data_IF_821957165266
#
_entry.id   IF_821957165266
#
_cell.length_a   1.000
_cell.length_b   1.000
_cell.length_c   1.000
_cell.angle_alpha   90.00
_cell.angle_beta   90.00
_cell.angle_gamma   90.00
#
_symmetry.space_group_name_H-M   'P 1'
#
loop_
_entity.id
_entity.type
_entity.pdbx_description
1 polymer ?
#
# COMPACT_ATOMS: atom_id res chain seq x y z
N UNK A 1 -15.58 -21.52 -22.16
CA UNK A 1 -15.37 -21.05 -21.14
C UNK A 1 -16.80 -20.47 -20.73
N UNK A 2 -17.39 -19.64 -21.25
CA UNK A 2 -18.29 -19.09 -21.29
C UNK A 2 -19.58 -19.68 -21.32
N UNK A 3 -20.06 -20.77 -22.74
CA UNK A 3 -20.87 -21.24 -22.59
C UNK A 3 -20.92 -22.00 -21.10
N UNK A 4 -19.92 -22.58 -20.65
CA UNK A 4 -19.94 -23.49 -19.49
C UNK A 4 -20.16 -22.88 -18.13
N UNK A 5 -19.94 -21.43 -18.41
CA UNK A 5 -20.48 -20.76 -16.92
C UNK A 5 -22.09 -20.95 -17.12
N UNK A 6 -22.81 -20.36 -18.67
CA UNK A 6 -23.94 -20.07 -18.49
C UNK A 6 -24.72 -21.40 -18.09
N UNK A 7 -23.98 -22.61 -18.63
CA UNK A 7 -24.77 -23.77 -18.54
C UNK A 7 -24.96 -24.26 -17.07
N UNK A 8 -23.78 -24.07 -15.98
CA UNK A 8 -23.46 -24.09 -15.05
C UNK A 8 -24.87 -23.06 -14.04
N UNK A 9 -25.08 -22.03 -14.53
CA UNK A 9 -26.07 -21.18 -13.57
C UNK A 9 -27.42 -21.24 -13.87
N UNK A 10 -27.57 -22.05 -14.93
CA UNK A 10 -28.96 -22.28 -15.49
C UNK A 10 -29.55 -23.78 -14.98
N UNK A 11 -28.00 -24.46 -15.06
CA UNK A 11 -28.53 -25.73 -14.14
C UNK A 11 -29.26 -26.10 -12.91
N UNK A 12 -28.44 -24.53 -11.99
CA UNK A 12 -29.38 -24.45 -10.59
C UNK A 12 -29.78 -23.56 -10.34
N UNK A 13 -30.62 -22.27 -11.58
CA UNK A 13 -31.81 -21.82 -11.49
C UNK A 13 -31.24 -20.37 -10.94
N UNK A 14 -29.85 -19.89 -11.62
CA UNK A 14 -29.47 -19.02 -10.50
C UNK A 14 -29.46 -17.25 -11.15
N UNK A 15 -30.58 -16.86 -9.81
CA UNK A 15 -30.85 -15.29 -10.52
C UNK A 15 -29.81 -13.96 -9.96
N UNK A 16 -29.37 -13.63 -9.97
CA UNK A 16 -28.43 -12.28 -9.78
C UNK A 16 -27.18 -12.39 -10.70
N UNK A 17 -25.95 -11.92 -9.98
CA UNK A 17 -25.01 -11.04 -10.45
C UNK A 17 -24.07 -12.49 -9.90
N UNK A 18 -23.55 -12.92 -10.42
CA UNK A 18 -22.34 -13.57 -9.91
C UNK A 18 -21.40 -14.06 -11.27
N UNK A 19 -19.91 -14.63 -10.74
CA UNK A 19 -19.03 -15.09 -11.10
C UNK A 19 -18.54 -16.83 -11.51
N UNK A 20 -18.45 -17.63 -12.20
CA UNK A 20 -17.91 -19.02 -12.62
C UNK A 20 -16.45 -18.42 -12.81
N UNK A 21 -15.82 -19.25 -11.99
CA UNK A 21 -14.18 -19.37 -11.92
C UNK A 21 -13.74 -21.05 -12.34
N UNK A 22 -12.63 -20.49 -13.46
CA UNK A 22 -12.31 -21.41 -13.78
C UNK A 22 -10.24 -21.77 -13.70
N UNK A 23 -9.52 -22.68 -13.40
CA UNK A 23 -8.55 -22.34 -13.92
C UNK A 23 -8.29 -23.16 -15.10
N UNK A 24 -7.07 -23.00 -15.88
CA UNK A 24 -7.23 -22.80 -17.44
C UNK A 24 -5.36 -23.20 -17.59
N UNK A 25 -5.41 -24.15 -18.05
CA UNK A 25 -3.48 -24.41 -18.68
C UNK A 25 -2.97 -23.60 -20.18
N UNK A 26 -2.25 -22.92 -19.85
CA UNK A 26 -2.01 -21.91 -20.56
C UNK A 26 -0.81 -21.91 -21.45
N UNK A 27 -0.15 -23.53 -20.96
CA UNK A 27 0.89 -23.85 -21.57
C UNK A 27 1.11 -23.68 -22.99
N UNK A 28 0.43 -24.06 -23.70
CA UNK A 28 0.12 -24.20 -25.30
C UNK A 28 -1.05 -23.64 -25.86
N UNK A 29 -0.91 -22.62 -25.19
CA UNK A 29 -2.09 -21.30 -25.71
C UNK A 29 -3.94 -21.81 -24.59
N UNK A 30 -4.86 -21.14 -25.21
CA UNK A 30 -6.18 -21.73 -24.44
C UNK A 30 -6.22 -22.77 -25.91
N UNK A 31 -7.33 -23.95 -24.78
CA UNK A 31 -8.01 -25.11 -25.70
C UNK A 31 -8.91 -24.85 -25.18
N UNK A 32 -9.95 -25.70 -25.81
CA UNK A 32 -11.55 -26.12 -25.40
C UNK A 32 -11.74 -27.29 -24.12
N UNK A 33 -10.45 -27.70 -24.23
CA UNK A 33 -10.31 -29.41 -23.04
C UNK A 33 -9.51 -28.88 -21.83
N UNK A 34 -8.86 -27.62 -21.88
CA UNK A 34 -7.32 -27.42 -20.74
C UNK A 34 -8.17 -26.35 -20.14
N UNK A 35 -9.43 -25.91 -19.27
CA UNK A 35 -10.01 -25.60 -18.30
C UNK A 35 -11.28 -26.25 -17.53
N UNK A 36 -10.51 -26.08 -16.34
CA UNK A 36 -11.50 -26.86 -15.02
C UNK A 36 -12.57 -25.88 -14.72
N UNK A 37 -13.64 -25.84 -14.08
CA UNK A 37 -14.54 -25.40 -12.93
C UNK A 37 -13.88 -25.35 -11.80
N UNK A 38 -13.34 -24.48 -10.93
CA UNK A 38 -12.88 -24.22 -10.04
C UNK A 38 -14.07 -23.71 -8.50
N UNK A 39 -15.24 -22.61 -8.58
CA UNK A 39 -16.18 -22.19 -7.97
C UNK A 39 -16.87 -21.12 -8.59
N UNK A 40 -17.92 -21.09 -7.95
CA UNK A 40 -19.03 -20.16 -8.36
C UNK A 40 -19.17 -19.46 -7.14
N UNK A 41 -18.91 -17.78 -7.36
CA UNK A 41 -18.78 -16.87 -6.43
C UNK A 41 -20.33 -16.23 -6.89
N UNK A 42 -21.73 -16.67 -5.74
CA UNK A 42 -22.62 -16.03 -6.24
C UNK A 42 -23.42 -14.76 -5.34
N UNK A 43 -22.40 -14.07 -6.08
CA UNK A 43 -22.50 -12.33 -5.58
C UNK A 43 -21.60 -11.87 -6.55
N UNK A 44 -21.64 -9.74 -6.35
CA UNK A 44 -21.30 -9.42 -7.36
C UNK A 44 -19.69 -9.01 -7.03
N UNK A 45 -18.70 -9.68 -7.53
CA UNK A 45 -17.07 -9.27 -7.99
C UNK A 45 -16.74 -7.78 -7.69
N UNK A 46 -15.46 -8.13 -6.52
CA UNK A 46 -14.99 -6.65 -6.57
C UNK A 46 -15.20 -6.05 -7.90
N UNK A 47 -13.90 -6.87 -8.99
CA UNK A 47 -13.64 -6.16 -10.05
C UNK A 47 -14.86 -6.46 -11.53
N UNK A 48 -16.12 -6.09 -10.73
CA UNK A 48 -17.31 -5.54 -12.23
C UNK A 48 -16.80 -4.28 -12.83
N UNK A 49 -16.18 -3.52 -12.15
CA UNK A 49 -15.76 -2.07 -12.61
C UNK A 49 -15.35 -2.38 -14.48
N UNK A 50 -14.36 -3.71 -14.37
CA UNK A 50 -13.60 -3.92 -15.71
C UNK A 50 -14.93 -4.42 -16.61
N UNK A 51 -15.32 -5.43 -16.20
CA UNK A 51 -16.76 -5.72 -16.96
C UNK A 51 -17.65 -4.48 -17.91
N UNK A 52 -17.64 -3.73 -16.34
CA UNK A 52 -18.75 -2.70 -16.99
C UNK A 52 -18.12 -1.21 -17.73
N UNK A 53 -17.02 -1.50 -17.39
CA UNK A 53 -16.00 -0.18 -18.70
C UNK A 53 -16.23 -0.71 -20.08
N UNK A 54 -15.91 -2.29 -20.06
CA UNK A 54 -15.58 -2.74 -21.73
C UNK A 54 -17.04 -3.19 -22.66
N UNK A 55 -18.35 -3.25 -21.72
CA UNK A 55 -19.57 -3.27 -21.96
C UNK A 55 -20.57 -2.58 -22.11
N UNK A 56 -20.17 -1.47 -21.16
CA UNK A 56 -20.85 -0.18 -20.87
C UNK A 56 -22.36 -0.64 -20.14
N UNK A 57 -22.60 -1.81 -19.48
CA UNK A 57 -23.31 -2.23 -18.70
C UNK A 57 -23.45 -1.90 -17.30
N UNK A 58 -24.54 -1.33 -16.67
CA UNK A 58 -24.25 -0.99 -15.17
C UNK A 58 -24.51 -2.22 -14.06
N UNK A 59 -23.85 -3.01 -13.62
CA UNK A 59 -24.49 -4.16 -13.12
C UNK A 59 -24.69 -4.38 -11.53
N UNK A 60 -24.58 -3.01 -11.02
CA UNK A 60 -25.37 -2.56 -9.90
C UNK A 60 -26.93 -2.34 -10.24
N UNK A 61 -26.76 -1.80 -11.12
CA UNK A 61 -28.37 -1.35 -11.46
C UNK A 61 -29.12 -2.37 -12.17
N UNK A 62 -28.33 -3.50 -12.91
CA UNK A 62 -28.98 -4.43 -13.14
C UNK A 62 -29.51 -5.44 -11.76
N UNK A 63 -28.50 -5.24 -10.34
CA UNK A 63 -29.01 -6.17 -9.48
C UNK A 63 -30.11 -5.82 -8.93
N UNK A 64 -30.29 -4.32 -8.83
CA UNK A 64 -31.70 -3.49 -8.18
C UNK A 64 -32.90 -3.92 -9.01
N UNK A 65 -32.55 -3.86 -10.78
CA UNK A 65 -33.99 -4.07 -11.36
C UNK A 65 -34.43 -5.82 -11.28
N UNK A 66 -33.51 -6.42 -11.30
CA UNK A 66 -33.63 -7.68 -11.18
C UNK A 66 -34.32 -8.30 -9.65
N UNK A 67 -33.73 -7.85 -8.61
CA UNK A 67 -34.03 -7.97 -7.23
C UNK A 67 -35.67 -7.57 -7.66
N UNK A 68 -36.21 -6.14 -7.84
CA UNK A 68 -37.64 -5.84 -8.56
C UNK A 68 -38.76 -6.53 -9.27
N UNK A 69 -38.18 -7.74 -9.28
CA UNK A 69 -38.72 -8.57 -10.65
C UNK A 69 -38.78 -7.87 -11.98
N UNK A 70 -37.87 -7.42 -12.68
CA UNK A 70 -37.88 -6.70 -14.05
C UNK A 70 -37.01 -8.09 -14.50
N UNK A 71 -37.46 -7.77 -15.75
CA UNK A 71 -36.41 -8.07 -17.31
C UNK A 71 -35.26 -8.05 -17.21
N UNK A 72 -34.24 -8.77 -17.68
CA UNK A 72 -32.78 -8.16 -18.20
C UNK A 72 -33.09 -6.66 -19.57
N UNK A 73 -32.28 -5.79 -18.81
CA UNK A 73 -32.64 -5.01 -19.91
C UNK A 73 -31.72 -5.36 -21.14
N UNK A 74 -30.49 -6.08 -21.58
CA UNK A 74 -30.27 -6.61 -22.42
C UNK A 74 -30.28 -8.10 -22.57
N UNK A 75 -30.28 -8.39 -23.83
CA UNK A 75 -29.80 -9.94 -24.26
C UNK A 75 -28.38 -10.26 -24.05
N UNK A 76 -27.91 -11.35 -24.29
CA UNK A 76 -26.51 -11.96 -24.42
C UNK A 76 -25.74 -11.44 -25.80
N UNK A 77 -26.61 -11.53 -27.11
CA UNK A 77 -26.39 -11.15 -28.13
C UNK A 77 -26.30 -9.65 -28.56
N UNK A 78 -26.76 -9.00 -27.34
CA UNK A 78 -26.85 -7.74 -27.72
C UNK A 78 -25.55 -6.92 -27.05
N UNK A 79 -24.55 -7.53 -26.23
CA UNK A 79 -23.63 -7.28 -25.58
C UNK A 79 -22.40 -7.42 -26.34
N UNK A 80 -21.53 -6.12 -26.66
CA UNK A 80 -20.45 -6.55 -26.90
C UNK A 80 -19.10 -5.85 -26.26
N UNK A 81 -17.88 -6.39 -26.72
CA UNK A 81 -16.74 -5.75 -25.55
C UNK A 81 -15.78 -4.54 -26.51
N UNK A 82 -15.48 -3.54 -26.08
CA UNK A 82 -15.23 -2.08 -26.68
C UNK A 82 -14.06 -1.85 -25.92
N UNK A 83 -12.72 -2.01 -26.06
CA UNK A 83 -11.61 -1.18 -25.79
C UNK A 83 -10.99 -2.56 -24.76
N UNK A 84 -10.63 -1.62 -23.73
CA UNK A 84 -9.66 -2.95 -23.08
C UNK A 84 -9.83 -2.15 -21.51
N UNK A 85 -9.61 -2.54 -20.20
CA UNK A 85 -10.31 -2.33 -19.07
C UNK A 85 -9.48 -2.67 -18.07
N UNK A 86 -8.64 -2.10 -17.21
CA UNK A 86 -7.51 -1.97 -15.96
C UNK A 86 -8.07 -1.66 -14.60
N UNK A 87 -8.08 -3.07 -13.60
CA UNK A 87 -8.21 -2.10 -11.97
C UNK A 87 -6.80 -2.63 -11.21
N UNK A 88 -7.02 -1.85 -10.97
CA UNK A 88 -5.88 -1.52 -9.50
C UNK A 88 -6.52 -1.52 -8.00
N UNK A 89 -6.33 -2.82 -6.78
CA UNK A 89 -6.93 -2.57 -5.73
C UNK A 89 -5.54 -2.00 -5.06
N UNK A 90 -6.21 -0.72 -4.30
CA UNK A 90 -5.23 0.23 -3.73
C UNK A 90 -5.24 -0.63 -2.30
N UNK A 91 -4.46 -1.05 -1.65
CA UNK A 91 -4.49 -1.68 0.16
C UNK A 91 -3.56 -1.25 0.46
N UNK A 92 -4.08 -1.17 1.95
CA UNK A 92 -3.01 -0.38 3.10
C UNK A 92 -2.04 -1.97 3.63
N UNK A 93 -1.44 -1.95 2.83
CA UNK A 93 -0.37 -3.06 3.14
C UNK A 93 1.27 -2.71 2.85
N UNK A 94 2.02 -2.97 3.94
CA UNK A 94 3.31 -3.55 3.82
C UNK A 94 4.21 -4.08 2.76
N UNK A 95 4.13 -4.33 1.38
CA UNK A 95 4.96 -5.04 0.68
C UNK A 95 5.86 -5.48 0.62
N UNK A 96 6.97 -5.10 1.19
CA UNK A 96 8.35 -5.42 1.61
C UNK A 96 8.68 -6.08 2.85
N UNK A 97 7.32 -5.99 4.07
CA UNK A 97 7.38 -6.82 4.91
C UNK A 97 6.40 -8.05 4.51
N UNK A 98 6.42 -8.28 3.24
CA UNK A 98 5.39 -9.32 3.09
C UNK A 98 3.78 -9.54 2.82
N UNK A 99 3.31 -8.26 2.25
CA UNK A 99 2.42 -7.95 2.37
C UNK A 99 1.43 -7.87 3.19
N UNK A 100 1.86 -7.35 4.67
CA UNK A 100 1.31 -7.14 6.36
C UNK A 100 0.56 -5.90 6.13
N UNK A 101 -0.60 -6.38 6.41
CA UNK A 101 -1.97 -5.35 6.54
C UNK A 101 -1.43 -4.14 7.39
N UNK A 102 -0.77 -3.11 6.98
CA UNK A 102 -0.96 -1.52 7.41
C UNK A 102 -1.87 -0.80 8.14
N UNK A 103 -2.43 -0.84 9.77
CA UNK A 103 -3.55 0.18 10.21
C UNK A 103 -2.69 1.33 10.32
N UNK A 104 -3.94 2.37 10.83
CA UNK A 104 -3.21 3.92 10.69
C UNK A 104 -4.09 4.98 10.20
N UNK A 105 -4.44 6.06 10.37
CA UNK A 105 -4.96 7.12 9.90
C UNK A 105 -4.63 7.45 8.58
N UNK A 106 -5.51 7.63 7.83
CA UNK A 106 -5.20 8.33 6.59
C UNK A 106 -5.24 9.91 6.37
N UNK A 107 -4.00 10.35 6.74
CA UNK A 107 -3.53 11.74 6.59
C UNK A 107 -3.73 12.61 5.50
N UNK A 108 -3.61 11.61 4.23
CA UNK A 108 -4.29 12.60 2.91
C UNK A 108 -4.41 11.36 1.95
N UNK A 109 -5.51 11.96 1.27
CA UNK A 109 -5.58 10.79 0.14
C UNK A 109 -6.46 11.90 -1.01
N UNK A 110 -5.87 11.71 -2.17
CA UNK A 110 -5.92 12.34 -3.60
C UNK A 110 -5.51 11.13 -5.01
N UNK A 111 -6.66 11.36 -5.30
CA UNK A 111 -7.13 10.45 -6.61
C UNK A 111 -6.69 11.51 -8.12
N UNK A 112 -6.52 10.89 -9.03
CA UNK A 112 -6.56 11.66 -10.57
C UNK A 112 -7.64 11.85 -11.12
N UNK A 113 -8.46 12.56 -11.60
CA UNK A 113 -9.50 12.85 -12.09
C UNK A 113 -9.89 11.97 -13.41
N UNK A 114 -9.11 11.47 -14.11
CA UNK A 114 -9.27 10.76 -15.18
C UNK A 114 -9.30 9.22 -15.34
N UNK A 115 -9.37 8.76 -13.96
CA UNK A 115 -9.98 7.18 -13.75
C UNK A 115 -11.41 6.56 -12.43
N UNK A 116 -11.71 6.21 -12.76
CA UNK A 116 -12.76 5.77 -11.92
C UNK A 116 -12.04 5.07 -10.42
N UNK A 117 -13.08 6.18 -9.43
CA UNK A 117 -12.42 5.99 -8.19
C UNK A 117 -13.64 5.21 -7.49
N UNK A 118 -13.44 3.84 -7.08
CA UNK A 118 -14.41 3.58 -5.93
C UNK A 118 -13.85 3.30 -4.54
N UNK A 119 -13.85 4.35 -3.83
CA UNK A 119 -13.41 4.35 -2.58
C UNK A 119 -14.22 4.07 -1.30
N UNK A 120 -13.91 3.41 -0.42
CA UNK A 120 -14.84 3.13 0.84
C UNK A 120 -14.31 4.29 2.01
N UNK A 121 -13.23 5.01 1.84
CA UNK A 121 -12.31 6.01 3.25
C UNK A 121 -12.04 7.02 2.22
N UNK A 122 -11.90 8.35 3.27
CA UNK A 122 -11.43 9.69 2.80
C UNK A 122 -10.37 9.69 3.87
N UNK A 123 -9.99 11.06 3.33
CA UNK A 123 -8.68 12.21 4.28
C UNK A 123 -9.38 11.69 5.97
N UNK A 124 -9.01 11.44 6.95
CA UNK A 124 -9.28 11.05 8.24
C UNK A 124 -9.53 10.20 8.81
N UNK A 125 -9.85 9.39 7.95
CA UNK A 125 -10.82 8.01 8.11
C UNK A 125 -9.24 7.02 9.12
N UNK A 126 -9.81 5.40 9.43
CA UNK A 126 -8.93 5.39 10.20
C UNK A 126 -8.92 3.79 9.32
N UNK A 127 -7.94 3.22 9.21
CA UNK A 127 -7.57 1.55 8.78
C UNK A 127 -7.49 0.52 9.64
N UNK A 128 -9.11 -0.05 10.06
CA UNK A 128 -8.76 -0.68 11.27
C UNK A 128 -8.36 -2.20 10.62
N UNK A 129 -7.80 -3.13 12.01
CA UNK A 129 -7.42 -4.02 12.08
C UNK A 129 -8.80 -5.42 11.89
N UNK A 130 -10.14 -4.75 11.50
CA UNK A 130 -11.18 -5.94 11.84
C UNK A 130 -11.58 -6.12 10.21
N UNK A 131 -11.36 -5.42 9.42
CA UNK A 131 -11.70 -5.14 8.39
C UNK A 131 -10.51 -5.39 7.23
N UNK A 132 -11.70 -5.73 5.60
CA UNK A 132 -10.12 -5.19 4.49
C UNK A 132 -9.94 -4.27 4.95
N UNK A 133 -8.45 -4.19 4.48
CA UNK A 133 -7.58 -2.58 4.25
C UNK A 133 -7.24 -2.48 2.80
N UNK A 134 -8.30 -2.03 1.81
CA UNK A 134 -8.89 -1.43 0.72
C UNK A 134 -9.12 -0.70 1.00
N UNK A 135 -8.44 0.32 0.25
CA UNK A 135 -8.30 1.72 0.28
C UNK A 135 -9.85 1.90 -0.48
N UNK A 136 -9.14 1.48 -1.98
CA UNK A 136 -9.73 1.93 -3.01
C UNK A 136 -9.83 1.23 -4.08
N UNK A 137 -10.37 1.05 -5.67
CA UNK A 137 -10.38 0.03 -6.63
C UNK A 137 -10.04 1.64 -7.48
N UNK A 138 -9.08 1.64 -8.72
CA UNK A 138 -8.63 2.58 -9.48
C UNK A 138 -8.77 1.63 -10.54
N UNK A 139 -9.68 1.71 -11.36
CA UNK A 139 -10.47 1.38 -12.89
C UNK A 139 -10.21 2.70 -13.66
N UNK A 140 -9.61 2.08 -14.38
CA UNK A 140 -9.08 2.86 -16.52
C UNK A 140 -9.68 1.92 -17.31
N UNK A 141 -10.19 2.75 -18.60
CA UNK A 141 -10.77 2.36 -20.07
C UNK A 141 -9.54 3.09 -20.89
N UNK A 142 -8.99 2.38 -22.06
CA UNK A 142 -9.07 2.70 -22.91
C UNK A 142 -8.94 1.63 -24.38
N UNK A 143 -8.57 2.20 -25.59
CA UNK A 143 -9.12 1.86 -26.61
C UNK A 143 -8.38 0.24 -27.44
N UNK A 144 -7.39 0.44 -26.64
CA UNK A 144 -6.68 -0.91 -26.26
C UNK A 144 -5.88 -1.50 -25.14
N UNK A 145 -5.29 -2.91 -25.04
CA UNK A 145 -4.69 -3.18 -23.50
C UNK A 145 -3.35 -2.25 -22.94
N UNK A 146 -2.42 -1.96 -24.34
CA UNK A 146 -1.39 -0.53 -24.20
C UNK A 146 -1.73 0.80 -23.46
N UNK A 147 -3.05 1.17 -24.47
CA UNK A 147 -3.42 2.46 -23.66
C UNK A 147 -4.28 2.62 -22.40
N UNK A 148 -5.21 1.50 -21.82
CA UNK A 148 -5.32 0.86 -20.71
C UNK A 148 -4.48 1.26 -19.80
N UNK A 149 -3.18 0.51 -19.94
CA UNK A 149 -2.30 0.23 -19.15
C UNK A 149 -1.53 1.33 -19.00
N UNK A 150 -1.37 2.57 -20.29
CA UNK A 150 -0.28 3.70 -20.06
C UNK A 150 -1.54 4.39 -18.57
N UNK A 151 -2.78 4.30 -19.28
CA UNK A 151 -3.63 5.08 -18.43
C UNK A 151 -3.63 4.44 -16.81
N UNK A 152 -3.47 3.27 -16.58
CA UNK A 152 -3.51 2.88 -15.06
C UNK A 152 -2.10 3.69 -14.70
N UNK A 153 -1.17 3.01 -15.26
CA UNK A 153 0.40 3.65 -14.74
C UNK A 153 0.39 5.14 -14.55
N UNK A 154 -0.81 5.99 -15.62
CA UNK A 154 -0.44 7.34 -14.75
C UNK A 154 -1.28 7.64 -13.90
N UNK A 155 -2.39 7.04 -13.53
CA UNK A 155 -3.67 7.02 -12.71
C UNK A 155 -2.76 6.63 -11.12
N UNK A 156 -2.13 5.95 -11.21
CA UNK A 156 -1.48 5.06 -10.28
C UNK A 156 -0.24 6.31 -9.74
N UNK A 157 0.62 6.57 -10.41
CA UNK A 157 1.45 8.01 -10.30
C UNK A 157 0.43 9.00 -10.02
N UNK A 158 -0.15 9.35 -9.84
CA UNK A 158 -0.97 10.23 -9.81
C UNK A 158 -1.87 10.13 -7.92
N UNK A 159 -1.71 9.29 -8.00
CA UNK A 159 -2.40 9.32 -6.60
C UNK A 159 -1.90 9.17 -5.73
N UNK A 160 -1.97 9.98 -4.38
CA UNK A 160 -1.38 10.35 -3.34
C UNK A 160 -2.15 10.14 -1.75
N UNK A 161 -1.20 9.04 -1.09
CA UNK A 161 -2.31 8.03 0.39
C UNK A 161 -0.73 9.07 0.99
N UNK A 162 -1.03 9.43 2.10
CA UNK A 162 -0.14 9.60 3.55
C UNK A 162 -0.92 9.22 4.90
N UNK A 163 -0.06 8.67 5.81
CA UNK A 163 -0.55 8.43 6.73
C UNK A 163 -0.85 6.84 6.88
N UNK A 164 -0.58 5.73 6.13
CA UNK A 164 -0.27 4.23 6.53
C UNK A 164 0.94 4.24 5.03
N UNK A 165 1.13 2.79 5.45
CA UNK A 165 1.80 2.29 3.81
C UNK A 165 0.86 1.40 3.45
N UNK A 166 1.09 1.37 2.01
CA UNK A 166 0.11 0.75 0.84
C UNK A 166 1.17 0.27 -0.18
N UNK A 167 0.46 -0.47 -1.03
CA UNK A 167 0.47 -1.55 -2.44
C UNK A 167 1.02 -0.36 -3.28
N UNK A 168 0.35 0.79 -3.34
CA UNK A 168 0.92 2.08 -4.45
C UNK A 168 2.21 1.51 -4.85
N UNK A 169 3.39 1.54 -4.62
CA UNK A 169 4.18 1.58 -5.43
C UNK A 169 5.20 0.44 -6.21
N UNK A 170 4.38 -1.16 -5.36
CA UNK A 170 3.93 -2.00 -6.24
C UNK A 170 3.58 -2.26 -7.33
N UNK A 171 2.00 -1.59 -6.91
CA UNK A 171 1.15 -1.61 -8.39
C UNK A 171 1.84 -0.70 -9.04
N UNK A 172 2.44 0.11 -9.09
CA UNK A 172 2.96 1.53 -10.09
C UNK A 172 3.97 1.00 -10.79
N UNK A 173 5.13 -0.28 -10.07
CA UNK A 173 5.90 -1.25 -10.65
C UNK A 173 5.54 -2.20 -11.30
N UNK A 174 4.50 -3.04 -11.16
CA UNK A 174 4.10 -4.18 -11.60
C UNK A 174 3.27 -3.91 -13.25
N UNK A 175 2.65 -2.66 -13.09
CA UNK A 175 2.07 -1.78 -14.35
C UNK A 175 2.93 -1.72 -15.33
N UNK A 176 4.20 -1.43 -15.01
CA UNK A 176 5.11 -1.04 -15.99
C UNK A 176 6.51 -2.00 -16.56
N UNK A 177 5.75 -3.69 -15.33
CA UNK A 177 6.95 -4.68 -15.92
C UNK A 177 6.69 -5.29 -17.22
N UNK A 178 8.22 -5.33 -17.82
CA UNK A 178 7.69 -6.01 -19.15
C UNK A 178 6.55 -6.82 -19.79
N UNK A 179 6.69 -8.03 -18.84
CA UNK A 179 6.08 -9.75 -19.07
C UNK A 179 4.33 -9.25 -18.43
N UNK A 180 4.31 -8.41 -17.52
CA UNK A 180 2.82 -7.70 -17.30
C UNK A 180 2.43 -7.01 -18.87
N UNK A 181 2.68 -6.06 -19.00
CA UNK A 181 2.61 -5.00 -20.56
C UNK A 181 2.31 -5.96 -21.51
N UNK A 182 3.11 -6.85 -22.05
CA UNK A 182 2.86 -7.95 -22.99
C UNK A 182 1.87 -9.13 -22.58
N UNK A 183 1.40 -8.71 -21.32
CA UNK A 183 0.44 -10.37 -21.05
C UNK A 183 1.29 -11.28 -21.15
N UNK A 184 2.56 -11.76 -20.72
CA UNK A 184 2.87 -13.10 -20.49
C UNK A 184 2.71 -12.99 -18.72
N UNK A 185 1.52 -13.37 -18.62
CA UNK A 185 1.13 -13.57 -17.07
C UNK A 185 0.70 -14.93 -16.54
N UNK A 186 1.42 -15.10 -15.22
CA UNK A 186 0.75 -16.26 -14.80
C UNK A 186 0.89 -16.25 -13.32
N UNK A 187 0.13 -17.67 -12.84
CA UNK A 187 0.53 -17.10 -11.37
C UNK A 187 2.06 -17.43 -10.00
N UNK A 188 2.86 -17.52 -11.10
CA UNK A 188 4.16 -17.23 -10.37
C UNK A 188 5.07 -15.82 -10.39
N UNK A 189 4.35 -14.85 -11.58
CA UNK A 189 5.23 -13.66 -11.88
C UNK A 189 5.52 -12.93 -10.69
N UNK A 190 5.07 -12.74 -10.31
CA UNK A 190 4.94 -11.90 -8.95
C UNK A 190 6.34 -12.32 -7.76
N UNK A 191 6.67 -13.78 -7.67
CA UNK A 191 7.14 -14.91 -7.24
C UNK A 191 8.62 -14.29 -7.55
N UNK A 192 8.54 -14.59 -9.18
CA UNK A 192 9.91 -14.42 -10.60
C UNK A 192 10.69 -13.09 -10.04
N UNK A 193 9.82 -12.34 -10.07
CA UNK A 193 10.02 -10.55 -10.00
C UNK A 193 9.85 -9.69 -8.35
N UNK A 194 10.23 -10.68 -7.34
CA UNK A 194 9.72 -10.04 -5.98
C UNK A 194 10.98 -9.20 -5.53
N UNK A 195 11.93 -9.29 -5.95
CA UNK A 195 13.28 -8.62 -5.59
C UNK A 195 13.30 -7.03 -6.40
N UNK A 196 12.51 -6.97 -7.30
CA UNK A 196 12.24 -5.55 -7.90
C UNK A 196 10.64 -5.05 -7.45
N UNK A 197 9.92 -6.02 -7.39
CA UNK A 197 8.69 -5.33 -7.48
C UNK A 197 8.25 -5.15 -6.00
N UNK A 198 9.36 -5.98 -5.06
CA UNK A 198 8.80 -5.57 -3.31
C UNK A 198 9.58 -5.25 -3.05
N UNK A 199 10.62 -4.32 -3.62
CA UNK A 199 11.94 -3.67 -2.73
C UNK A 199 11.70 -3.01 -2.02
N UNK A 200 12.13 -2.10 -0.94
CA UNK A 200 11.40 -1.10 -0.16
C UNK A 200 12.25 -0.23 -0.90
N UNK A 201 11.39 1.26 -1.11
CA UNK A 201 11.68 2.18 -1.60
C UNK A 201 12.35 3.19 -1.02
N UNK A 202 13.66 3.55 -1.32
CA UNK A 202 15.06 4.08 -0.67
C UNK A 202 14.76 5.59 -1.06
N UNK A 203 15.30 6.68 -0.44
CA UNK A 203 15.08 8.33 -0.58
C UNK A 203 16.14 8.47 -1.13
N UNK A 204 16.26 8.90 -2.24
CA UNK A 204 17.33 10.36 -2.73
C UNK A 204 17.83 11.21 -2.16
N UNK A 205 18.97 11.42 -2.22
CA UNK A 205 19.17 13.00 -2.15
C UNK A 205 18.08 14.16 -2.16
N UNK A 206 17.24 14.22 -3.50
CA UNK A 206 16.76 15.15 -3.87
C UNK A 206 15.53 14.99 -2.56
N UNK A 207 15.05 13.83 -2.59
CA UNK A 207 13.82 13.49 -1.81
C UNK A 207 13.77 13.80 -0.66
N UNK A 208 14.86 13.25 0.54
CA UNK A 208 15.44 13.90 1.53
C UNK A 208 15.26 15.37 1.98
N UNK A 209 15.83 16.37 0.61
CA UNK A 209 16.38 17.69 0.80
C UNK A 209 14.32 18.37 0.61
N UNK A 210 14.10 17.70 -0.09
CA UNK A 210 12.22 18.13 0.06
C UNK A 210 11.54 18.17 1.00
N UNK A 211 11.54 16.44 1.47
CA UNK A 211 11.15 16.54 3.09
C UNK A 211 12.25 17.21 3.94
N UNK A 212 13.17 17.49 4.10
CA UNK A 212 13.49 18.51 5.30
C UNK A 212 12.93 20.18 4.88
N UNK A 213 12.82 20.61 3.81
CA UNK A 213 12.29 22.01 3.24
C UNK A 213 11.46 21.69 3.64
N UNK A 214 10.19 20.81 3.70
CA UNK A 214 8.58 20.59 4.11
C UNK A 214 8.39 20.64 5.29
N UNK A 215 9.65 19.70 6.19
CA UNK A 215 9.54 19.83 7.50
C UNK A 215 9.81 21.14 7.98
N UNK A 216 10.52 22.13 7.52
CA UNK A 216 10.61 23.45 7.90
C UNK A 216 9.58 24.41 7.89
N UNK A 217 8.66 24.16 7.11
CA UNK A 217 8.02 25.40 7.03
C UNK A 217 7.80 26.62 7.31
N UNK A 218 8.61 26.80 5.45
CA UNK A 218 9.27 28.08 5.34
C UNK A 218 7.73 28.89 5.38
N UNK A 219 7.79 30.46 5.25
CA UNK A 219 6.81 31.18 5.58
C UNK A 219 7.20 32.08 3.65
N UNK A 220 5.76 32.09 3.04
CA UNK A 220 5.69 33.01 2.30
C UNK A 220 6.20 34.41 1.80
N UNK A 221 6.82 34.88 3.43
CA UNK A 221 6.90 36.68 3.89
C UNK A 221 7.99 36.53 3.23
N UNK A 222 8.16 37.71 1.86
CA UNK A 222 8.69 38.56 1.31
C UNK A 222 10.68 38.27 1.97
N UNK A 223 10.36 38.77 3.55
CA UNK A 223 11.71 38.60 4.50
C UNK A 223 12.48 37.51 4.66
N UNK A 224 11.32 36.27 4.37
CA UNK A 224 11.81 34.62 5.04
C UNK A 224 13.39 34.39 4.47
N UNK A 225 14.34 34.06 5.49
CA UNK A 225 15.83 33.80 4.74
C UNK A 225 16.38 35.29 4.97
N UNK A 226 15.64 36.32 4.76
CA UNK A 226 16.54 37.69 5.58
C UNK A 226 17.43 37.50 6.27
N UNK A 227 18.70 37.90 6.53
CA UNK A 227 19.68 37.68 7.49
C UNK A 227 20.66 39.13 7.24
N UNK A 228 21.51 39.87 8.41
CA UNK A 228 21.93 41.12 8.36
C UNK A 228 23.42 40.44 8.24
N UNK A 229 23.70 39.42 9.00
CA UNK A 229 24.73 38.67 8.91
C UNK A 229 25.50 37.40 8.40
N UNK A 230 24.65 36.43 7.74
CA UNK A 230 24.64 35.58 7.10
C UNK A 230 23.70 35.10 6.61
N UNK A 231 23.83 33.48 6.09
CA UNK A 231 22.48 32.52 5.75
C UNK A 231 21.54 32.54 7.02
N UNK A 232 20.41 31.94 6.87
CA UNK A 232 19.60 31.57 7.87
C UNK A 232 19.55 30.07 7.57
N UNK A 233 20.63 29.31 8.67
CA UNK A 233 21.06 27.95 8.73
C UNK A 233 19.89 27.74 9.61
N UNK A 234 19.13 26.04 9.35
CA UNK A 234 18.50 24.89 10.01
C UNK A 234 19.18 23.56 9.89
N UNK A 235 18.92 23.14 10.94
CA UNK A 235 19.54 22.08 11.26
C UNK A 235 18.27 21.06 11.40
N UNK A 236 17.99 20.35 10.35
CA UNK A 236 16.41 19.49 10.17
C UNK A 236 17.10 17.74 10.54
N UNK A 237 16.53 17.23 11.70
CA UNK A 237 16.90 15.71 11.60
C UNK A 237 15.19 14.63 11.14
N UNK A 238 15.73 13.85 9.79
CA UNK A 238 14.61 13.18 9.77
C UNK A 238 14.89 11.61 9.94
N UNK A 239 14.38 11.16 9.83
CA UNK A 239 14.13 9.40 10.05
C UNK A 239 13.63 8.57 8.58
N UNK A 240 13.69 8.26 7.92
CA UNK A 240 13.46 6.90 6.82
C UNK A 240 13.41 5.81 7.34
N UNK A 241 12.61 4.91 8.17
CA UNK A 241 13.04 3.25 8.73
C UNK A 241 13.86 3.64 9.18
N UNK A 242 14.84 3.03 9.37
CA UNK A 242 16.00 2.84 10.13
C UNK A 242 16.96 3.52 9.99
N UNK A 243 17.01 4.55 8.82
CA UNK A 243 17.99 5.39 8.13
C UNK A 243 17.77 6.82 9.07
N UNK A 244 18.71 7.59 9.65
CA UNK A 244 19.02 8.72 9.88
C UNK A 244 19.07 9.46 9.08
N UNK A 245 18.87 11.32 8.81
CA UNK A 245 19.13 11.71 7.55
C UNK A 245 19.08 13.27 8.60
N UNK A 246 20.65 13.60 8.47
CA UNK A 246 20.14 15.12 8.86
C UNK A 246 20.38 15.67 7.57
N UNK A 247 19.95 17.34 7.89
CA UNK A 247 19.83 17.81 6.95
C UNK A 247 20.65 19.50 7.26
N UNK A 248 21.10 19.92 6.49
CA UNK A 248 21.32 21.72 6.68
C UNK A 248 20.52 22.25 5.52
N UNK A 249 19.83 23.10 6.02
CA UNK A 249 19.35 23.95 5.33
C UNK A 249 19.34 25.56 5.51
N UNK A 250 19.72 25.77 4.07
CA UNK A 250 19.91 27.24 4.01
C UNK A 250 19.07 27.97 3.42
N UNK A 251 18.72 28.79 4.28
CA UNK A 251 17.16 29.66 3.80
C UNK A 251 18.17 30.87 2.59
N UNK A 252 17.59 30.51 1.83
CA UNK A 252 17.90 31.97 1.00
C UNK A 252 17.22 33.18 0.10
N UNK A 253 15.59 32.70 0.58
CA UNK A 253 14.41 33.65 -0.04
C UNK A 253 13.49 32.91 0.29
N UNK A 254 12.22 33.21 0.41
CA UNK A 254 11.12 32.40 0.38
C UNK A 254 10.70 31.31 -0.46
N UNK A 255 11.29 31.62 -1.68
CA UNK A 255 11.14 30.82 -3.13
C UNK A 255 12.51 30.00 -2.76
N UNK A 256 13.69 29.73 -2.10
CA UNK A 256 14.63 29.51 -2.82
C UNK A 256 15.46 29.28 -1.58
N UNK A 257 16.13 27.45 -1.59
CA UNK A 257 16.64 27.29 -0.68
C UNK A 257 17.94 26.21 -0.95
N UNK A 258 18.71 26.21 -0.06
CA UNK A 258 20.13 24.71 -0.21
C UNK A 258 19.66 24.09 0.66
N UNK A 259 20.20 22.70 0.58
CA UNK A 259 19.92 22.04 1.59
C UNK A 259 21.10 21.05 1.50
N UNK A 260 22.14 20.35 2.14
CA UNK A 260 23.24 19.54 2.33
C UNK A 260 22.85 18.70 3.25
N UNK A 261 23.04 17.39 2.66
CA UNK A 261 22.83 16.07 3.39
C UNK A 261 24.33 15.64 2.43
N UNK A 262 25.19 14.75 4.15
CA UNK A 262 25.89 13.93 3.89
C UNK A 262 26.65 15.31 2.91
N UNK A 263 27.45 14.80 1.86
CA UNK A 263 28.61 15.46 0.87
C UNK A 263 27.59 16.27 -0.39
N UNK A 264 26.32 16.01 -0.06
CA UNK A 264 25.67 16.46 -1.22
C UNK A 264 24.74 17.71 -1.01
N UNK A 265 24.48 18.46 -2.28
CA UNK A 265 24.21 19.62 -1.90
C UNK A 265 23.34 19.86 -2.88
N UNK A 266 21.77 20.40 -2.67
CA UNK A 266 20.88 20.23 -3.49
C UNK A 266 19.92 21.65 -3.54
N UNK A 267 19.90 22.61 -4.57
CA UNK A 267 19.73 23.84 -4.68
C UNK A 267 17.75 23.51 -4.62
N UNK A 268 17.01 23.66 -3.86
CA UNK A 268 15.49 23.95 -4.36
C UNK A 268 14.74 25.20 -4.32
N UNK A 269 14.30 25.27 -5.23
CA UNK A 269 13.52 26.41 -6.19
C UNK A 269 11.74 26.37 -5.68
N UNK A 270 11.26 27.19 -5.13
CA UNK A 270 9.40 26.41 -4.76
C UNK A 270 9.02 27.02 -5.95
N UNK A 271 7.89 26.37 -6.29
CA UNK A 271 6.97 26.51 -7.72
C UNK A 271 5.60 26.45 -7.36
N UNK A 272 4.94 27.51 -7.01
CA UNK A 272 3.56 27.70 -6.52
C UNK A 272 3.76 27.12 -4.85
N UNK A 273 2.95 25.63 -4.80
CA UNK A 273 3.26 25.17 -3.28
C UNK A 273 4.22 24.44 -3.37
N UNK A 274 5.00 23.73 -4.34
CA UNK A 274 5.79 22.70 -4.08
C UNK A 274 7.32 22.89 -4.45
N UNK A 275 8.20 22.50 -3.88
CA UNK A 275 9.62 22.16 -4.27
C UNK A 275 10.29 21.58 -5.05
N UNK A 276 9.27 21.32 -6.39
CA UNK A 276 9.58 20.53 -7.67
C UNK A 276 9.11 19.01 -7.58
N UNK A 277 8.58 18.81 -6.48
CA UNK A 277 7.72 17.66 -5.95
C UNK A 277 6.95 17.48 -4.72
N UNK A 278 5.67 17.08 -4.86
CA UNK A 278 4.31 17.24 -3.72
C UNK A 278 5.00 16.61 -2.59
N UNK A 279 4.45 17.51 -1.82
CA UNK A 279 5.18 16.97 -0.18
C UNK A 279 4.49 17.48 0.50
N UNK A 280 3.85 16.43 1.35
CA UNK A 280 3.31 17.13 2.92
C UNK A 280 3.37 16.62 4.01
N UNK A 281 3.64 18.16 4.98
CA UNK A 281 3.23 17.95 6.24
C UNK A 281 2.58 17.18 7.31
N UNK A 282 2.43 15.69 7.85
CA UNK A 282 1.40 15.90 9.14
C UNK A 282 1.40 15.65 10.28
N UNK A 283 1.74 16.74 11.07
CA UNK A 283 2.37 16.54 12.52
C UNK A 283 3.40 16.36 12.42
N UNK A 284 4.59 15.05 13.17
CA UNK A 284 5.97 14.74 12.87
C UNK A 284 6.17 14.44 11.91
N UNK A 285 5.71 14.04 10.89
CA UNK A 285 5.77 13.58 9.59
C UNK A 285 6.00 14.08 8.64
N UNK A 286 6.44 14.23 7.68
CA UNK A 286 6.79 14.65 5.74
C UNK A 286 6.42 13.23 5.11
N UNK A 287 5.49 13.55 4.24
CA UNK A 287 5.29 12.48 3.00
C UNK A 287 5.71 13.27 1.68
N UNK A 288 6.64 12.66 0.88
CA UNK A 288 7.05 13.06 -0.35
C UNK A 288 6.44 11.75 -1.26
N UNK A 289 5.77 13.09 -2.56
CA UNK A 289 5.37 12.02 -3.41
C UNK A 289 5.76 12.26 -4.75
N UNK A 290 6.91 11.04 -5.18
CA UNK A 290 8.51 11.19 -5.91
C UNK A 290 7.94 10.49 -6.82
N UNK A 291 8.80 9.40 -6.85
CA UNK A 291 9.05 7.73 -8.06
C UNK A 291 8.32 6.96 -7.26
N UNK A 292 8.35 6.82 -5.68
CA UNK A 292 7.95 6.05 -5.14
C UNK A 292 7.45 7.64 -3.57
N UNK A 293 6.73 6.83 -3.24
CA UNK A 293 5.81 7.33 -1.68
C UNK A 293 7.05 7.64 -0.60
N UNK A 294 7.37 8.74 -0.16
CA UNK A 294 8.04 8.59 1.30
C UNK A 294 7.73 8.87 2.30
N UNK A 295 7.68 8.11 2.80
CA UNK A 295 7.70 9.10 4.76
C UNK A 295 8.84 9.75 5.68
N UNK A 296 9.07 10.54 5.87
CA UNK A 296 10.11 10.40 6.66
C UNK A 296 9.21 11.01 8.24
N UNK A 297 10.26 10.59 9.43
CA UNK A 297 10.22 11.26 10.69
C UNK A 297 10.98 12.42 10.64
N UNK A 298 9.79 13.75 11.57
CA UNK A 298 10.74 14.67 12.00
C UNK A 298 11.00 14.39 13.29
N UNK A 299 12.77 14.21 13.44
CA UNK A 299 13.13 13.42 15.24
C UNK A 299 13.51 15.34 15.76
N UNK A 300 12.81 15.00 16.72
CA UNK A 300 12.89 16.29 17.72
C UNK A 300 14.33 16.27 18.44
N UNK A 301 15.18 17.04 17.89
CA UNK A 301 16.70 16.49 19.43
C UNK A 301 16.25 16.87 20.26
N UNK A 302 15.69 17.64 21.09
CA UNK A 302 15.29 17.39 22.41
C UNK A 302 14.16 16.31 23.06
N UNK A 303 13.76 15.67 22.04
CA UNK A 303 13.05 14.67 23.09
C UNK A 303 14.05 13.76 23.60
N UNK A 304 13.74 12.94 24.47
CA UNK A 304 14.93 12.49 25.12
C UNK A 304 14.63 10.84 24.10
N UNK A 305 16.05 10.67 23.94
CA UNK A 305 16.00 8.95 23.99
C UNK A 305 15.95 7.90 24.88
N UNK A 306 14.90 7.72 24.75
CA UNK A 306 13.68 7.16 25.92
C UNK A 306 12.95 5.69 25.14
N UNK A 307 13.74 5.60 23.69
CA UNK A 307 13.93 3.96 23.25
C UNK A 307 14.55 3.82 22.65
N UNK A 308 15.92 3.47 23.12
CA UNK A 308 16.69 2.30 22.37
C UNK A 308 16.20 1.27 22.48
N UNK A 309 14.92 0.58 22.05
CA UNK A 309 14.45 -0.89 21.92
C UNK A 309 15.65 -1.50 21.61
N UNK A 310 16.42 -2.10 22.08
CA UNK A 310 17.30 -3.42 22.16
C UNK A 310 16.52 -4.18 21.18
N UNK A 311 17.36 -5.55 20.65
CA UNK A 311 17.06 -6.40 20.14
C UNK A 311 16.27 -7.71 20.60
N UNK A 312 16.01 -7.16 22.24
CA UNK A 312 15.84 -8.11 23.85
C UNK A 312 13.69 -8.41 23.35
N UNK A 313 13.67 -7.25 22.95
CA UNK A 313 11.92 -7.30 22.60
C UNK A 313 11.47 -7.73 20.98
N UNK A 314 10.33 -8.40 21.35
CA UNK A 314 9.27 -8.90 20.44
C UNK A 314 7.73 -7.67 20.74
N UNK A 315 7.51 -7.50 19.76
CA UNK A 315 6.65 -6.53 20.00
C UNK A 315 5.82 -6.75 18.77
N UNK A 316 4.24 -6.74 18.97
CA UNK A 316 3.26 -6.87 17.92
C UNK A 316 3.33 -6.04 16.89
N UNK A 317 3.47 -6.09 15.37
CA UNK A 317 3.47 -5.78 14.16
C UNK A 317 2.48 -4.87 13.67
N UNK A 318 1.28 -5.43 14.61
CA UNK A 318 0.28 -4.73 14.18
C UNK A 318 -1.34 -5.29 15.36
N UNK A 319 -2.05 -4.83 15.48
CA UNK A 319 -3.11 -4.87 16.44
C UNK A 319 -4.16 -6.34 15.69
N UNK A 320 -3.89 -7.17 16.58
CA UNK A 320 -4.87 -8.47 16.71
C UNK A 320 -5.42 -9.11 17.56
N UNK A 321 -5.33 -10.32 17.77
CA UNK A 321 -5.46 -11.44 18.52
C UNK A 321 -4.74 -12.56 18.86
N UNK A 322 -4.49 -12.59 19.89
CA UNK A 322 -3.34 -13.96 20.67
C UNK A 322 -3.90 -15.19 20.54
N UNK A 323 -3.59 -15.71 19.26
CA UNK A 323 -4.21 -17.12 19.04
C UNK A 323 -3.27 -18.04 19.81
N UNK A 324 -1.47 -18.25 19.72
CA UNK A 324 -1.07 -19.22 20.53
C UNK A 324 0.19 -18.40 20.94
N UNK A 325 0.63 -19.05 22.76
CA UNK A 325 1.65 -18.45 22.91
C UNK A 325 2.49 -19.60 23.13
N UNK A 326 4.13 -19.78 22.38
CA UNK A 326 4.51 -21.06 22.07
C UNK A 326 5.73 -21.24 23.03
N UNK A 327 5.73 -19.95 23.92
CA UNK A 327 6.78 -20.16 24.88
C UNK A 327 6.57 -19.66 26.08
N UNK A 328 7.28 -19.88 27.26
CA UNK A 328 7.66 -19.80 28.72
C UNK A 328 8.96 -18.96 29.02
N UNK A 329 8.03 -17.75 30.29
CA UNK A 329 9.71 -17.33 30.60
C UNK A 329 10.63 -18.37 31.52
N UNK A 330 11.80 -18.15 31.36
CA UNK A 330 12.90 -18.83 31.68
C UNK A 330 13.47 -19.80 30.37
N UNK A 331 12.18 -20.24 29.58
CA UNK A 331 12.68 -21.08 28.22
C UNK A 331 13.91 -20.31 27.70
N UNK A 332 14.81 -21.11 26.57
CA UNK A 332 15.83 -21.14 26.01
C UNK A 332 14.98 -21.61 24.77
N UNK A 333 15.61 -20.05 23.57
CA UNK A 333 15.04 -19.95 22.34
C UNK A 333 16.33 -19.80 20.93
N UNK A 334 16.30 -20.66 20.30
CA UNK A 334 17.03 -19.94 19.14
C UNK A 334 16.52 -19.13 18.19
N UNK A 335 17.46 -18.36 17.69
CA UNK A 335 16.94 -17.39 16.29
C UNK A 335 15.95 -17.91 15.53
N UNK A 336 14.87 -17.61 15.27
CA UNK A 336 13.88 -17.56 13.83
C UNK A 336 12.90 -18.85 14.67
N UNK A 337 12.88 -19.06 16.05
CA UNK A 337 12.11 -19.92 16.86
C UNK A 337 10.59 -19.59 16.78
N UNK A 338 9.54 -20.14 17.07
CA UNK A 338 7.97 -19.61 16.84
C UNK A 338 7.82 -19.06 18.53
N UNK A 339 7.82 -18.05 18.46
CA UNK A 339 7.33 -17.24 20.05
C UNK A 339 5.40 -17.32 20.19
N UNK A 340 4.81 -16.70 19.25
CA UNK A 340 3.43 -16.15 19.43
C UNK A 340 3.28 -16.09 18.63
N UNK A 341 1.69 -16.47 18.22
CA UNK A 341 0.76 -16.47 17.08
C UNK A 341 -0.29 -15.43 17.21
N UNK A 342 -0.46 -14.25 15.84
CA UNK A 342 -1.19 -13.02 16.46
C UNK A 342 -1.95 -13.54 14.97
N UNK A 343 -2.85 -13.57 15.17
CA UNK A 343 -4.60 -13.22 14.15
C UNK A 343 -4.74 -11.73 13.90
N UNK A 344 -4.50 -11.26 12.80
CA UNK A 344 -4.82 -10.04 12.27
C UNK A 344 -5.66 -10.20 10.76
N UNK A 345 -6.63 -9.49 10.55
CA UNK A 345 -7.06 -9.69 9.22
C UNK A 345 -7.52 -10.77 8.49
N UNK A 346 -8.01 -12.04 9.60
CA UNK A 346 -7.98 -13.81 8.91
C UNK A 346 -6.62 -14.05 8.62
N UNK A 347 -5.33 -13.32 8.95
CA UNK A 347 -4.63 -14.36 8.57
C UNK A 347 -3.44 -14.44 10.28
N UNK A 348 -2.38 -15.34 10.14
CA UNK A 348 -1.87 -16.04 10.90
C UNK A 348 -0.84 -15.36 10.96
N UNK A 349 0.09 -14.45 12.02
CA UNK A 349 1.34 -14.10 11.80
C UNK A 349 2.17 -14.76 13.00
N UNK A 350 3.19 -15.47 12.72
CA UNK A 350 4.05 -16.01 13.41
C UNK A 350 5.38 -14.82 13.87
N UNK A 351 5.39 -14.11 15.02
CA UNK A 351 6.40 -14.03 15.87
C UNK A 351 7.27 -14.98 16.55
N UNK A 352 8.81 -14.33 16.13
CA UNK A 352 9.96 -15.66 15.67
C UNK A 352 11.04 -14.80 16.71
N UNK A 353 11.20 -15.46 17.89
CA UNK A 353 12.62 -15.00 18.31
C UNK A 353 14.11 -14.12 16.85
N UNK A 354 14.24 -12.68 17.21
CA UNK A 354 15.00 -12.13 16.33
C UNK A 354 16.67 -12.52 16.79
N UNK A 355 17.10 -13.60 17.61
CA UNK A 355 18.03 -13.95 18.12
C UNK A 355 18.06 -15.37 19.12
N UNK A 356 18.79 -15.97 19.32
CA UNK A 356 19.09 -16.94 20.60
C UNK A 356 19.16 -16.28 22.02
N UNK A 357 18.59 -16.79 22.78
CA UNK A 357 18.49 -16.44 24.37
C UNK A 357 17.56 -17.01 25.12
N UNK A 358 17.68 -16.52 26.08
CA UNK A 358 16.91 -17.07 27.04
C UNK A 358 15.07 -15.86 27.14
N UNK A 359 14.05 -16.32 27.61
CA UNK A 359 12.57 -15.49 27.66
C UNK A 359 12.63 -15.29 29.12
N UNK A 360 12.99 -13.90 28.75
CA UNK A 360 13.09 -12.73 29.80
C UNK A 360 11.27 -13.00 30.97
N UNK A 361 10.21 -12.30 29.87
CA UNK A 361 9.49 -12.42 30.31
C UNK A 361 8.03 -12.31 28.97
N UNK A 362 7.07 -13.07 29.39
CA UNK A 362 5.97 -13.02 28.10
C UNK A 362 4.80 -12.38 28.73
N UNK A 363 4.51 -11.04 27.95
CA UNK A 363 3.48 -10.42 28.48
C UNK A 363 1.88 -10.35 28.18
N UNK A 364 1.92 -11.34 27.36
CA UNK A 364 0.54 -11.53 26.42
C UNK A 364 0.33 -12.85 27.15
N UNK A 365 -1.16 -13.74 26.76
CA UNK A 365 -1.59 -14.68 26.63
C UNK A 365 -2.51 -15.02 25.50
N UNK A 366 -2.68 -16.15 25.63
CA UNK A 366 -4.02 -16.41 24.08
C UNK A 366 -5.31 -16.11 24.33
N UNK A 367 -5.70 -15.46 23.70
CA UNK A 367 -6.80 -14.83 23.79
C UNK A 367 -6.91 -13.29 24.06
N UNK A 368 -5.74 -13.01 23.91
CA UNK A 368 -5.48 -11.51 24.70
C UNK A 368 -5.49 -10.72 23.10
N UNK A 369 -6.14 -9.52 23.23
CA UNK A 369 -6.00 -8.56 22.46
C UNK A 369 -5.08 -7.87 22.33
N UNK A 370 -4.01 -7.39 21.52
CA UNK A 370 -3.33 -6.32 21.58
C UNK A 370 -2.92 -5.19 20.35
N UNK A 371 -2.41 -3.86 20.81
CA UNK A 371 -2.54 -2.90 19.57
C UNK A 371 -1.39 -3.36 19.22
N UNK A 372 -1.12 -2.37 17.84
CA UNK A 372 0.86 -2.32 17.34
C UNK A 372 1.54 -1.64 18.33
N UNK A 373 2.72 -2.45 18.61
CA UNK A 373 3.59 -2.01 19.09
C UNK A 373 3.78 -2.16 20.89
N UNK A 374 2.72 -3.02 20.88
CA UNK A 374 2.57 -3.76 22.12
C UNK A 374 3.64 -4.80 22.64
N UNK A 375 4.33 -4.58 23.65
CA UNK A 375 5.45 -6.05 24.19
C UNK A 375 4.60 -7.30 24.19
N UNK A 376 5.13 -8.10 23.59
CA UNK A 376 4.73 -9.70 23.45
C UNK A 376 5.66 -10.71 24.48
N UNK A 377 6.74 -10.47 24.00
CA UNK A 377 7.89 -11.48 24.43
C UNK A 377 9.04 -10.52 24.35
N UNK A 378 9.72 -10.61 25.91
CA UNK A 378 10.93 -9.76 26.33
C UNK A 378 12.17 -11.30 26.32
N UNK A 379 13.14 -11.29 25.96
CA UNK A 379 14.22 -11.99 25.79
C UNK A 379 15.50 -11.52 26.92
N UNK A 380 16.18 -11.90 27.82
CA UNK A 380 17.61 -11.56 28.70
C UNK A 380 18.44 -11.09 27.85
N UNK A 381 18.58 -9.87 28.49
CA UNK A 381 19.77 -9.24 27.64
C UNK A 381 21.14 -9.88 27.45
N UNK A 382 22.01 -9.75 26.13
CA UNK A 382 23.05 -10.22 26.13
C UNK A 382 24.36 -9.59 26.94
N UNK A 383 24.91 -10.42 27.86
CA UNK A 383 25.65 -10.24 29.09
C UNK A 383 27.07 -9.48 28.01
#
# INVERSE_FOLDING_TARGET
MGDAAVKAAKAIGYAGAGTIEFIVDGSDGLRTDGFWFMEMNTRLQVEHPVTEAITGVDLVEWQLRVAAGEALPMRQEDLSITGHAFEARLYAEDVPAGFLPATGVIDHLVFPPDARIDSGVVAGDEISPWYDPMIAKVTVHGPNRARALQSLSAALDATQVAGTVTNLDFLSRLSRLPEFVSGDVDTGLIARFSDTLCAAPRPSARDSAIAAVTAAQLSDDPLTGFSLWGPLERQIALRHGDQAIDATLTVQSAKSCVVKIGDQTITLTRRGADWGTPAIRHSTRVTVFGASILSFDIVDPLARADQAMGGDTVLAPMPGLVRDVAVAAGQAVDAGDRLVVLEAMKMEHVLRAPREGTVASVAVATGDQVTAGALMVSLEPEA
#
